data_IF_975823722640
#
_entry.id   IF_975823722640
#
_cell.length_a   1.000
_cell.length_b   1.000
_cell.length_c   1.000
_cell.angle_alpha   90.00
_cell.angle_beta   90.00
_cell.angle_gamma   90.00
#
_symmetry.space_group_name_H-M   'P 1'
#
loop_
_entity.id
_entity.type
_entity.pdbx_description
1 polymer ?
#
# COMPACT_ATOMS: atom_id res chain seq x y z
N UNK A 1 -12.75 1.28 17.68
CA UNK A 1 -12.11 0.81 16.33
C UNK A 1 -12.34 1.25 15.44
N UNK A 2 -11.44 1.77 14.60
CA UNK A 2 -11.22 2.82 13.37
C UNK A 2 -11.47 1.60 12.45
N UNK A 3 -12.52 2.25 11.52
CA UNK A 3 -12.51 1.47 10.35
C UNK A 3 -11.86 2.07 9.32
N UNK A 4 -10.97 2.13 8.62
CA UNK A 4 -9.59 2.57 7.58
C UNK A 4 -10.39 2.18 6.54
N UNK A 5 -10.85 3.08 5.69
CA UNK A 5 -10.76 3.00 4.36
C UNK A 5 -9.45 3.77 3.48
N UNK A 6 -8.60 2.91 2.49
CA UNK A 6 -7.56 3.62 1.96
C UNK A 6 -8.38 3.67 -0.02
N UNK A 7 -8.12 4.82 -0.16
CA UNK A 7 -8.18 5.26 -1.69
C UNK A 7 -7.08 5.82 -2.38
N UNK A 8 -6.75 5.43 -3.82
CA UNK A 8 -5.81 6.13 -4.49
C UNK A 8 -6.20 7.08 -5.13
N UNK A 9 -6.03 7.95 -4.99
CA UNK A 9 -5.79 9.07 -6.40
C UNK A 9 -5.29 9.37 -7.05
N UNK A 10 -5.57 9.43 -8.46
CA UNK A 10 -4.73 9.73 -10.08
C UNK A 10 -5.13 10.90 -10.02
N UNK A 11 -4.15 11.86 -9.78
CA UNK A 11 -4.06 12.78 -10.39
C UNK A 11 -2.21 12.79 -11.20
N UNK A 12 -2.20 13.57 -12.57
CA UNK A 12 -1.16 13.20 -13.25
C UNK A 12 0.03 13.21 -12.92
N UNK A 13 0.35 13.70 -11.32
CA UNK A 13 2.04 13.89 -11.09
C UNK A 13 2.02 13.48 -9.37
N UNK A 14 1.15 12.70 -8.71
CA UNK A 14 1.10 12.31 -7.59
C UNK A 14 0.08 11.51 -7.38
N UNK A 15 0.48 10.13 -6.44
CA UNK A 15 -0.24 8.80 -5.99
C UNK A 15 -0.21 9.19 -4.61
N UNK A 16 -1.63 10.21 -4.27
CA UNK A 16 -1.81 9.67 -2.61
C UNK A 16 -2.56 8.91 -2.45
N UNK A 17 -2.67 8.14 -0.92
CA UNK A 17 -3.20 7.31 -0.62
C UNK A 17 -3.72 7.85 0.71
N UNK A 18 -5.60 8.37 0.92
CA UNK A 18 -6.48 8.94 2.11
C UNK A 18 -6.79 7.66 2.85
N UNK A 19 -6.31 8.06 4.58
CA UNK A 19 -6.99 7.73 5.50
C UNK A 19 -8.46 7.96 5.94
N UNK A 20 -9.46 7.25 5.83
CA UNK A 20 -10.76 7.94 6.20
C UNK A 20 -10.93 6.54 8.32
N UNK A 21 -11.20 8.13 8.91
CA UNK A 21 -12.10 7.13 9.73
C UNK A 21 -13.94 7.07 9.49
N UNK A 22 -14.55 6.28 9.23
CA UNK A 22 -15.49 5.42 9.03
C UNK A 22 -16.89 5.55 9.91
N UNK A 23 -16.22 5.75 11.15
CA UNK A 23 -17.08 5.00 12.52
C UNK A 23 -17.54 6.26 13.32
N UNK A 24 -16.63 7.81 12.89
CA UNK A 24 -17.16 9.05 13.74
C UNK A 24 -17.00 10.05 12.46
N UNK A 25 -18.00 10.27 11.31
CA UNK A 25 -18.53 10.42 10.14
C UNK A 25 -17.82 10.94 9.05
N UNK A 26 -17.10 9.33 8.89
CA UNK A 26 -16.10 9.72 7.44
C UNK A 26 -15.10 10.49 7.15
N UNK A 27 -14.25 11.17 8.40
CA UNK A 27 -13.55 12.02 8.22
C UNK A 27 -12.00 11.40 7.45
N UNK A 28 -11.71 12.56 6.95
CA UNK A 28 -10.23 12.21 6.41
C UNK A 28 -9.52 12.21 7.32
N UNK A 29 -8.44 11.30 8.37
CA UNK A 29 -7.70 11.54 9.09
C UNK A 29 -6.58 11.89 9.19
N UNK A 30 -5.93 10.90 8.02
CA UNK A 30 -4.37 10.93 7.38
C UNK A 30 -4.40 10.91 5.46
N UNK A 31 -3.19 11.62 5.20
CA UNK A 31 -3.08 11.34 3.68
C UNK A 31 -1.25 11.06 3.36
N UNK A 32 -1.04 10.34 2.82
CA UNK A 32 0.50 10.56 2.43
C UNK A 32 0.51 10.12 0.81
N UNK A 33 1.61 10.68 0.15
CA UNK A 33 2.21 10.76 -1.09
C UNK A 33 2.59 9.42 -0.90
N UNK A 34 2.85 8.70 -2.61
CA UNK A 34 3.52 7.45 -2.26
C UNK A 34 5.08 8.04 -3.35
N UNK A 35 6.25 7.21 -2.60
CA UNK A 35 7.60 7.60 -2.77
C UNK A 35 7.86 6.99 -4.23
N UNK A 36 6.70 6.77 -5.00
CA UNK A 36 7.01 6.16 -6.19
C UNK A 36 6.65 6.99 -7.32
N UNK A 37 6.80 7.15 -8.50
CA UNK A 37 6.28 7.80 -9.75
C UNK A 37 5.27 7.63 -10.13
N UNK A 38 3.80 8.24 -11.13
CA UNK A 38 2.77 7.57 -10.93
C UNK A 38 2.61 6.86 -12.04
N UNK A 39 2.62 5.82 -12.30
CA UNK A 39 2.26 4.27 -13.58
C UNK A 39 0.70 3.74 -13.48
N UNK A 40 -0.21 4.86 -12.96
CA UNK A 40 -1.41 4.59 -13.03
C UNK A 40 -2.78 3.64 -12.64
N UNK A 41 -1.73 2.88 -11.31
CA UNK A 41 -2.22 1.68 -11.03
C UNK A 41 -1.79 1.71 -9.64
N UNK A 42 -2.82 1.50 -8.85
CA UNK A 42 -2.38 1.19 -6.98
C UNK A 42 -3.65 0.02 -7.25
N UNK A 43 -2.78 -0.91 -6.21
CA UNK A 43 -3.69 -1.74 -5.47
C UNK A 43 -3.35 -1.38 -3.90
N UNK A 44 -4.06 -1.71 -3.10
CA UNK A 44 -4.30 -1.38 -1.65
C UNK A 44 -5.18 -2.36 -1.01
N UNK A 45 -4.02 -2.69 0.67
CA UNK A 45 -4.73 -3.62 1.48
C UNK A 45 -4.22 -3.13 2.51
N UNK A 46 -4.58 -3.19 3.40
CA UNK A 46 -4.91 -3.22 4.86
C UNK A 46 -4.55 -4.66 5.74
N UNK A 47 -3.45 -4.58 6.56
CA UNK A 47 -3.15 -5.86 7.35
C UNK A 47 -4.52 -5.96 8.50
N UNK A 48 -4.34 -6.85 9.10
CA UNK A 48 -5.27 -7.42 9.92
C UNK A 48 -6.13 -6.30 11.18
N UNK A 49 -5.29 -5.43 11.68
CA UNK A 49 -5.32 -4.79 12.87
C UNK A 49 -5.20 -3.23 12.37
N UNK A 50 -5.37 -2.93 11.02
CA UNK A 50 -5.31 -1.77 10.48
C UNK A 50 -3.87 -0.78 10.67
N UNK A 51 -3.27 -1.16 11.67
CA UNK A 51 -2.01 -0.29 11.34
C UNK A 51 -0.95 -0.68 10.60
N UNK A 52 -0.87 -1.30 9.17
CA UNK A 52 -0.20 -1.35 8.40
C UNK A 52 -1.34 -1.12 7.09
N UNK A 53 -0.56 -1.07 6.12
CA UNK A 53 -0.72 -0.92 4.60
C UNK A 53 0.28 -1.29 3.83
N UNK A 54 -0.29 -1.67 2.88
CA UNK A 54 0.38 -1.95 1.35
C UNK A 54 0.09 -1.41 0.10
N UNK A 55 1.03 -0.62 -0.84
CA UNK A 55 0.48 0.02 -1.93
C UNK A 55 1.06 -0.63 -2.71
N UNK A 56 0.72 -0.78 -4.11
CA UNK A 56 1.69 -1.13 -5.26
C UNK A 56 1.13 -0.74 -6.90
N UNK A 57 2.03 0.02 -7.08
CA UNK A 57 1.35 -0.13 -8.70
C UNK A 57 1.99 -1.33 -9.36
N UNK A 58 0.97 -1.34 -10.97
CA UNK A 58 2.09 -2.24 -11.86
C UNK A 58 3.02 -1.46 -12.33
N UNK A 59 4.01 -2.32 -11.87
CA UNK A 59 5.33 -1.93 -13.37
C UNK A 59 6.08 -3.28 -13.39
N UNK A 60 5.95 -3.52 -14.82
CA UNK A 60 6.59 -4.57 -15.11
C UNK A 60 8.41 -3.73 -16.13
N UNK A 61 9.38 -4.34 -15.19
CA UNK A 61 10.29 -4.26 -16.12
C UNK A 61 11.70 -3.82 -14.96
N UNK A 62 12.51 -3.49 -15.56
CA UNK A 62 14.18 -3.51 -14.46
C UNK A 62 14.07 -2.14 -13.81
N UNK A 63 13.06 -1.85 -13.23
CA UNK A 63 12.63 -0.38 -12.74
C UNK A 63 13.37 -0.02 -11.61
N UNK A 64 14.14 0.75 -11.65
CA UNK A 64 15.00 0.95 -10.29
C UNK A 64 14.57 1.26 -9.20
N UNK A 65 13.10 1.71 -9.87
CA UNK A 65 12.33 2.52 -8.24
C UNK A 65 11.14 1.72 -7.55
N UNK A 66 10.77 1.77 -6.26
CA UNK A 66 10.61 0.91 -5.45
C UNK A 66 8.81 1.25 -6.26
N UNK A 67 8.23 0.03 -6.46
CA UNK A 67 6.67 -0.01 -6.95
C UNK A 67 5.75 -0.23 -6.72
N UNK A 68 5.89 -0.96 -4.87
CA UNK A 68 5.01 -1.32 -3.73
C UNK A 68 5.81 -0.61 -2.60
N UNK A 69 5.21 -0.50 -1.88
CA UNK A 69 5.91 -0.03 0.06
C UNK A 69 4.57 -0.47 1.11
N UNK A 70 5.10 -1.13 1.62
CA UNK A 70 4.54 -1.14 3.51
C UNK A 70 4.76 -0.04 4.30
N UNK A 71 3.68 0.63 5.04
CA UNK A 71 3.56 1.72 5.43
C UNK A 71 2.77 1.70 6.61
N UNK A 72 3.24 2.68 7.54
CA UNK A 72 2.31 3.04 9.08
C UNK A 72 1.48 3.63 8.77
N UNK A 73 -0.01 2.98 8.82
CA UNK A 73 -1.28 4.14 8.77
C UNK A 73 -1.22 4.94 9.33
N UNK A 74 -1.07 4.91 10.64
CA UNK A 74 -1.10 6.49 11.55
C UNK A 74 -0.29 7.57 10.91
N UNK A 75 1.25 7.62 10.86
CA UNK A 75 2.33 8.18 10.68
C UNK A 75 2.08 8.36 8.68
N UNK A 76 1.99 7.09 7.69
CA UNK A 76 2.05 7.38 6.49
C UNK A 76 3.73 7.26 6.07
N UNK A 77 4.78 6.77 7.34
CA UNK A 77 5.92 6.20 7.10
C UNK A 77 6.14 5.09 6.60
N UNK A 78 7.11 4.85 5.62
CA UNK A 78 7.13 3.49 4.68
C UNK A 78 8.04 3.06 5.65
N UNK A 79 7.96 1.93 5.86
CA UNK A 79 8.80 1.12 6.42
C UNK A 79 9.52 -0.17 5.67
N UNK A 80 8.62 -0.65 4.21
CA UNK A 80 9.80 -1.11 3.23
C UNK A 80 9.26 -1.23 2.03
N UNK A 81 10.74 -1.14 1.06
CA UNK A 81 10.18 -0.89 -0.47
C UNK A 81 10.31 -1.98 -1.18
N UNK A 82 9.53 -1.92 -2.14
CA UNK A 82 9.83 -3.51 -3.04
C UNK A 82 9.85 -3.17 -4.54
N UNK A 83 11.01 -3.30 -5.12
CA UNK A 83 11.16 -3.77 -6.54
C UNK A 83 10.52 -4.22 -7.61
N UNK A 84 9.63 -3.97 -8.26
CA UNK A 84 8.50 -4.95 -9.04
C UNK A 84 7.63 -5.02 -8.06
N UNK A 85 6.22 -4.63 -8.98
CA UNK A 85 5.29 -5.11 -7.96
C UNK A 85 3.96 -5.09 -8.74
N UNK A 86 2.93 -5.90 -8.14
CA UNK A 86 1.36 -5.52 -9.12
C UNK A 86 0.79 -6.47 -8.29
N UNK A 87 -0.53 -6.04 -8.79
CA UNK A 87 -1.58 -6.58 -8.39
C UNK A 87 -1.94 -7.90 -8.96
N UNK A 88 -2.16 -8.97 -8.26
CA UNK A 88 -2.93 -9.01 -6.87
C UNK A 88 -1.92 -8.59 -5.43
N UNK A 89 -2.64 -8.37 -4.45
CA UNK A 89 -1.60 -7.91 -3.28
C UNK A 89 -2.94 -8.74 -1.87
N UNK A 90 -2.22 -9.42 -0.69
CA UNK A 90 -3.56 -9.80 0.54
C UNK A 90 -1.97 -10.20 1.67
N UNK A 91 -2.60 -9.24 2.99
CA UNK A 91 -1.79 -9.81 3.89
C UNK A 91 -2.56 -11.23 4.23
N UNK A 92 -1.23 -12.07 5.14
CA UNK A 92 -2.42 -13.59 5.82
C UNK A 92 -3.03 -12.76 6.97
N UNK A 93 -3.78 -13.96 7.21
CA UNK A 93 -5.37 -13.05 8.44
C UNK A 93 -4.32 -12.73 9.68
N UNK A 94 -3.18 -13.38 10.24
CA UNK A 94 -2.82 -13.12 11.22
C UNK A 94 -1.35 -11.69 11.14
N UNK A 95 -1.19 -11.43 9.82
CA UNK A 95 -0.34 -9.93 10.00
C UNK A 95 0.97 -9.95 9.44
N UNK A 96 1.35 -11.43 9.80
CA UNK A 96 2.42 -11.54 9.83
C UNK A 96 3.46 -11.74 8.23
N UNK A 97 2.53 -12.06 7.51
CA UNK A 97 2.89 -11.86 6.08
C UNK A 97 2.04 -11.80 4.72
N UNK A 98 2.60 -11.09 3.61
CA UNK A 98 2.31 -10.50 2.69
C UNK A 98 2.51 -11.47 1.32
N UNK A 99 1.64 -11.58 0.39
CA UNK A 99 1.95 -12.15 -0.59
C UNK A 99 1.64 -10.61 -1.82
N UNK A 100 2.73 -10.94 -2.56
CA UNK A 100 2.64 -9.80 -3.62
C UNK A 100 2.93 -10.48 -4.90
N UNK A 101 2.45 -10.10 -5.87
CA UNK A 101 2.23 -10.72 -7.36
C UNK A 101 3.20 -9.56 -8.11
N UNK A 102 4.20 -10.45 -8.47
CA UNK A 102 4.83 -9.55 -9.58
C UNK A 102 5.00 -9.94 -11.22
N UNK A 103 5.31 -9.11 -12.17
CA UNK A 103 4.88 -9.41 -13.65
C UNK A 103 5.64 -11.17 -14.00
N UNK A 104 6.37 -11.30 -13.44
CA UNK A 104 6.55 -13.15 -13.37
C UNK A 104 6.54 -13.94 -12.37
N UNK A 105 6.25 -14.02 -11.21
CA UNK A 105 5.97 -14.61 -10.12
C UNK A 105 5.33 -13.99 -8.72
N UNK A 106 4.79 -14.40 -8.02
CA UNK A 106 4.53 -14.06 -6.70
C UNK A 106 5.46 -14.52 -5.59
N UNK A 107 5.27 -13.34 -4.85
CA UNK A 107 6.44 -13.63 -3.54
C UNK A 107 5.48 -13.54 -2.25
N UNK A 108 6.27 -14.27 -1.29
CA UNK A 108 5.56 -14.11 0.04
C UNK A 108 6.61 -13.40 0.81
N UNK A 109 6.38 -11.89 1.95
CA UNK A 109 7.57 -11.35 2.07
C UNK A 109 6.89 -11.26 3.90
N UNK A 110 7.90 -11.63 4.95
CA UNK A 110 7.67 -11.19 6.19
C UNK A 110 7.00 -9.72 5.99
N UNK A 111 6.01 -9.05 7.34
CA UNK A 111 5.31 -7.86 7.43
C UNK A 111 6.51 -7.38 8.83
N UNK A 112 7.07 -5.98 8.42
CA UNK A 112 8.23 -5.80 9.40
C UNK A 112 6.68 -5.52 11.24
N UNK A 113 7.59 -5.59 11.64
CA UNK A 113 6.94 -5.33 13.64
C UNK A 113 6.92 -3.66 13.33
#
# INVERSE_FOLDING_TARGET
GTLVVLTGNQTSEIQRVHVYDLINDTTLVNNFTLPFENLGFVALSLNPDATLAVAAQHACGDTVWPSAVILDVATGTVLTEFRGGAAPLTFSPDGTHLVLSHCAAAGVYAVPE
#
